data_IF_479000624522
#
_entry.id   IF_479000624522
#
_cell.length_a   1.000
_cell.length_b   1.000
_cell.length_c   1.000
_cell.angle_alpha   90.00
_cell.angle_beta   90.00
_cell.angle_gamma   90.00
#
_symmetry.space_group_name_H-M   'P 1'
#
loop_
_entity.id
_entity.type
_entity.pdbx_description
1 polymer ?
#
# COMPACT_ATOMS: atom_id res chain seq x y z
N UNK A 1 36.78 -9.42 17.13
CA UNK A 1 36.99 -9.03 15.69
C UNK A 1 36.04 -7.61 15.55
N UNK A 2 36.47 -6.66 15.52
CA UNK A 2 36.04 -5.57 15.04
C UNK A 2 35.47 -5.28 13.82
N UNK A 3 34.42 -5.59 12.92
CA UNK A 3 33.96 -5.09 11.55
C UNK A 3 34.34 -3.79 11.71
N UNK A 4 34.92 -3.18 10.97
CA UNK A 4 34.68 -1.28 10.55
C UNK A 4 33.75 -1.08 9.61
N UNK A 5 33.09 -0.42 10.15
CA UNK A 5 31.74 -0.03 9.37
C UNK A 5 31.94 1.20 8.43
N UNK A 6 32.58 1.06 6.82
CA UNK A 6 33.17 1.83 6.15
C UNK A 6 31.63 2.47 5.46
N UNK A 7 31.35 3.89 6.23
CA UNK A 7 30.15 4.52 5.24
C UNK A 7 30.86 4.97 3.89
N UNK A 8 30.06 4.31 2.81
CA UNK A 8 30.34 4.56 1.66
C UNK A 8 29.79 5.98 0.99
N UNK A 9 30.87 6.64 0.45
CA UNK A 9 30.96 8.26 0.23
C UNK A 9 29.74 8.56 -0.66
N UNK A 10 29.16 9.48 -0.90
CA UNK A 10 28.08 10.09 -2.07
C UNK A 10 28.00 10.29 -3.12
N UNK A 11 29.48 9.86 -3.96
CA UNK A 11 30.08 9.52 -5.34
C UNK A 11 30.01 8.15 -5.92
N UNK A 12 29.71 7.42 -5.36
CA UNK A 12 30.44 5.91 -5.55
C UNK A 12 29.07 5.60 -6.49
N UNK A 13 29.84 4.92 -7.77
CA UNK A 13 29.16 5.07 -9.44
C UNK A 13 28.36 2.95 -8.98
N UNK A 14 27.63 3.05 -9.23
CA UNK A 14 27.70 1.34 -8.85
C UNK A 14 27.95 0.89 -9.99
N UNK A 15 28.47 -0.81 -9.39
CA UNK A 15 29.05 -1.62 -10.42
C UNK A 15 28.27 -1.99 -11.18
N UNK A 16 28.75 -2.30 -12.78
CA UNK A 16 28.00 -2.57 -13.91
C UNK A 16 26.79 -3.79 -13.79
N UNK A 17 26.64 -4.29 -13.07
CA UNK A 17 25.46 -5.70 -12.90
C UNK A 17 24.57 -5.47 -12.17
N UNK A 18 24.54 -3.72 -11.35
CA UNK A 18 23.53 -3.24 -10.95
C UNK A 18 23.02 -2.76 -12.16
N UNK A 19 21.99 -2.71 -12.27
CA UNK A 19 20.86 -2.01 -13.43
C UNK A 19 20.55 -0.80 -12.80
N UNK A 20 20.19 0.20 -13.68
CA UNK A 20 19.27 1.30 -13.13
C UNK A 20 18.16 0.84 -12.16
N UNK A 21 18.19 1.44 -10.79
CA UNK A 21 16.61 1.09 -9.95
C UNK A 21 15.72 1.53 -10.66
N UNK A 22 14.95 0.15 -10.96
CA UNK A 22 13.53 0.59 -11.52
C UNK A 22 12.29 0.76 -10.75
N UNK A 23 12.84 2.19 -10.95
CA UNK A 23 12.06 3.06 -9.69
C UNK A 23 10.59 3.55 -11.17
N UNK A 24 9.93 2.35 -11.03
CA UNK A 24 8.78 3.14 -11.69
C UNK A 24 7.86 3.81 -10.12
N UNK A 25 7.97 5.32 -11.07
CA UNK A 25 7.34 6.08 -10.40
C UNK A 25 5.84 5.71 -10.84
N UNK A 26 5.08 5.15 -9.91
CA UNK A 26 3.83 5.61 -10.34
C UNK A 26 3.59 6.82 -10.52
N UNK A 27 2.43 6.97 -11.63
CA UNK A 27 1.95 8.44 -11.53
C UNK A 27 0.65 8.30 -10.63
N UNK A 28 0.66 9.35 -9.91
CA UNK A 28 -0.55 9.92 -8.88
C UNK A 28 -1.87 9.69 -10.09
N UNK A 29 -3.01 9.31 -9.95
CA UNK A 29 -4.28 9.65 -10.80
C UNK A 29 -4.64 10.33 -11.13
N UNK A 30 -4.80 11.17 -12.33
CA UNK A 30 -5.21 12.72 -12.56
C UNK A 30 -6.50 13.20 -11.88
N UNK A 31 -6.67 14.10 -11.51
CA UNK A 31 -8.08 14.39 -10.74
C UNK A 31 -8.99 14.75 -11.54
N UNK A 32 -10.14 13.06 -11.34
CA UNK A 32 -11.13 13.13 -12.37
C UNK A 32 -11.44 11.88 -12.53
N UNK A 33 -10.66 11.00 -12.38
CA UNK A 33 -10.72 9.41 -12.91
C UNK A 33 -11.64 8.75 -12.16
N UNK A 34 -12.79 7.57 -12.96
CA UNK A 34 -13.75 7.10 -11.98
C UNK A 34 -12.45 6.57 -10.50
N UNK A 35 -13.23 6.08 -9.68
CA UNK A 35 -12.18 5.64 -8.28
C UNK A 35 -12.23 3.64 -8.60
N UNK A 36 -10.72 3.50 -8.12
CA UNK A 36 -10.69 2.41 -8.90
C UNK A 36 -11.41 1.67 -7.81
N UNK A 37 -11.49 0.09 -8.35
CA UNK A 37 -12.16 -1.07 -7.95
C UNK A 37 -11.65 -1.17 -5.91
N UNK A 38 -9.84 -0.95 -6.29
CA UNK A 38 -9.43 -1.64 -5.08
C UNK A 38 -9.62 -0.12 -3.87
N UNK A 39 -9.85 1.15 -4.60
CA UNK A 39 -10.08 2.34 -3.30
C UNK A 39 -11.10 2.37 -3.45
N UNK A 40 -12.37 2.25 -3.73
CA UNK A 40 -13.43 1.69 -2.93
C UNK A 40 -14.25 0.29 -2.35
N UNK A 41 -13.00 -0.75 -2.58
CA UNK A 41 -13.67 -1.39 -1.43
C UNK A 41 -12.81 -1.22 -0.29
N UNK A 42 -11.54 -0.16 -0.02
CA UNK A 42 -11.00 0.27 0.73
C UNK A 42 -11.77 1.26 1.75
N UNK A 43 -13.21 2.09 0.62
CA UNK A 43 -13.82 3.23 1.80
C UNK A 43 -14.72 2.83 2.17
N UNK A 44 -15.32 1.37 1.24
CA UNK A 44 -16.42 0.98 1.63
C UNK A 44 -16.37 -0.41 1.79
N UNK A 45 -16.22 -1.22 2.94
CA UNK A 45 -16.17 -2.44 3.63
C UNK A 45 -17.59 -3.56 3.43
N UNK A 46 -18.02 -3.23 2.51
CA UNK A 46 -19.34 -4.38 2.23
C UNK A 46 -19.12 -4.53 1.14
N UNK A 47 -18.47 -4.06 -0.16
CA UNK A 47 -17.75 -4.40 -1.18
C UNK A 47 -16.26 -5.28 -1.04
N UNK A 48 -15.65 -5.17 0.28
CA UNK A 48 -14.23 -5.72 0.55
C UNK A 48 -14.67 -7.70 0.24
N UNK A 49 -14.10 -7.86 -0.17
CA UNK A 49 -13.92 -9.71 -0.31
C UNK A 49 -12.87 -10.08 0.81
N UNK A 50 -11.69 -9.33 0.70
CA UNK A 50 -10.21 -9.56 1.46
C UNK A 50 -9.85 -8.78 2.22
N UNK A 51 -9.66 -8.96 3.66
CA UNK A 51 -8.66 -7.91 4.64
C UNK A 51 -7.51 -7.27 3.95
N UNK A 52 -7.10 -5.86 3.62
CA UNK A 52 -6.57 -5.38 3.18
C UNK A 52 -4.92 -5.59 4.37
N UNK A 53 -4.86 -5.93 5.28
CA UNK A 53 -3.75 -5.70 5.86
C UNK A 53 -2.92 -7.28 5.88
N UNK A 54 -4.44 -8.27 5.95
CA UNK A 54 -3.79 -9.59 6.02
C UNK A 54 -3.94 -10.76 5.14
N UNK A 55 -4.44 -10.63 4.13
CA UNK A 55 -5.15 -10.70 2.84
C UNK A 55 -6.17 -12.25 3.13
N UNK A 56 -6.44 -12.17 4.45
CA UNK A 56 -7.70 -13.17 4.49
C UNK A 56 -8.85 -12.87 4.02
N UNK A 57 -9.39 -13.77 3.55
CA UNK A 57 -10.49 -14.12 3.05
C UNK A 57 -12.03 -13.62 3.93
N UNK A 58 -13.07 -12.34 3.95
CA UNK A 58 -14.15 -11.79 4.70
C UNK A 58 -14.76 -13.24 4.72
N UNK A 59 -15.31 -13.79 5.74
CA UNK A 59 -16.21 -14.73 6.11
C UNK A 59 -17.42 -14.34 6.12
N UNK A 60 -18.35 -14.68 5.84
CA UNK A 60 -19.52 -13.55 6.01
C UNK A 60 -20.21 -13.73 7.26
N UNK A 61 -19.95 -14.26 8.28
CA UNK A 61 -20.14 -14.66 9.82
C UNK A 61 -18.80 -13.26 10.03
N UNK A 62 -17.86 -12.90 9.92
CA UNK A 62 -17.02 -12.05 10.38
C UNK A 62 -17.40 -10.52 10.24
N UNK A 63 -17.89 -10.10 11.42
CA UNK A 63 -18.48 -8.49 11.12
C UNK A 63 -17.27 -7.52 10.94
N UNK A 64 -17.60 -6.51 10.19
CA UNK A 64 -16.32 -5.66 10.01
C UNK A 64 -15.51 -5.52 10.99
N UNK A 65 -16.30 -4.70 12.08
CA UNK A 65 -16.04 -4.28 13.53
C UNK A 65 -14.84 -4.88 14.16
N UNK A 66 -15.29 -6.51 14.06
CA UNK A 66 -14.50 -7.84 14.60
C UNK A 66 -13.14 -7.39 13.95
N UNK A 67 -12.75 -7.07 12.68
CA UNK A 67 -11.61 -7.18 12.02
C UNK A 67 -11.02 -5.67 12.13
N UNK A 68 -11.71 -4.61 12.33
CA UNK A 68 -10.98 -3.10 12.84
C UNK A 68 -10.59 -3.78 14.33
N UNK A 69 -11.02 -3.86 15.38
CA UNK A 69 -10.42 -4.50 16.37
C UNK A 69 -9.23 -5.25 16.18
N UNK A 70 -8.66 -5.82 15.23
CA UNK A 70 -7.93 -6.40 15.33
C UNK A 70 -6.68 -6.02 14.55
N UNK A 71 -6.91 -4.49 13.95
CA UNK A 71 -6.07 -3.39 13.29
C UNK A 71 -5.10 -2.94 14.54
N UNK A 72 -3.69 -2.61 14.35
CA UNK A 72 -2.90 -1.65 14.93
C UNK A 72 -3.64 0.21 15.06
N UNK A 73 -3.37 0.58 16.04
CA UNK A 73 -3.50 2.43 15.59
C UNK A 73 -3.47 2.66 14.38
N UNK A 74 -2.58 2.63 14.02
CA UNK A 74 -2.08 3.23 12.58
C UNK A 74 -3.18 2.66 11.63
N UNK A 75 -2.74 1.20 11.44
CA UNK A 75 -4.01 0.53 10.20
C UNK A 75 -5.24 1.46 10.27
N UNK A 76 -5.69 1.41 11.60
CA UNK A 76 -7.03 2.30 11.87
C UNK A 76 -7.08 3.44 11.42
N UNK A 77 -6.01 4.49 11.60
CA UNK A 77 -5.83 5.51 11.24
C UNK A 77 -5.83 5.69 9.69
N UNK A 78 -5.26 4.19 9.23
CA UNK A 78 -5.24 4.18 7.81
C UNK A 78 -3.53 5.10 6.97
N UNK A 79 -2.96 5.22 8.40
CA UNK A 79 -1.67 5.60 8.20
C UNK A 79 -0.47 4.54 7.44
N UNK A 80 -1.44 3.26 7.84
CA UNK A 80 -0.13 1.89 7.37
C UNK A 80 -1.27 1.33 5.41
N UNK A 81 -0.07 1.24 4.99
CA UNK A 81 -0.68 0.81 3.71
C UNK A 81 -1.08 -0.77 3.35
N UNK A 82 -2.11 -0.41 2.65
CA UNK A 82 -2.94 -1.99 2.27
C UNK A 82 -1.73 -3.13 1.53
N UNK A 83 -1.74 -4.12 1.88
CA UNK A 83 -0.69 -5.07 1.69
C UNK A 83 -1.52 -5.84 0.92
N UNK A 84 -2.75 -6.07 0.81
CA UNK A 84 -3.34 -6.78 0.10
C UNK A 84 -4.90 -6.08 -0.83
N UNK A 85 -5.19 -6.56 -1.95
CA UNK A 85 -5.97 -6.10 -2.66
C UNK A 85 -7.58 -6.36 -2.18
N UNK A 86 -8.27 -5.58 -1.53
CA UNK A 86 -9.38 -6.21 -0.92
C UNK A 86 -10.70 -6.69 -1.87
N UNK A 87 -10.54 -6.39 -3.64
CA UNK A 87 -11.12 -6.82 -4.17
C UNK A 87 -10.68 -8.44 -4.22
N UNK A 88 -9.27 -8.73 -3.96
CA UNK A 88 -9.14 -10.35 -4.80
C UNK A 88 -7.57 -10.91 -4.39
N UNK A 89 -7.58 -10.12 -3.14
CA UNK A 89 -6.43 -10.45 -2.10
C UNK A 89 -5.23 -10.84 -2.41
N UNK A 90 -4.86 -10.39 -3.60
CA UNK A 90 -3.52 -10.15 -4.02
C UNK A 90 -2.46 -9.32 -3.11
N UNK A 91 -1.21 -9.82 -3.23
CA UNK A 91 0.08 -8.22 -2.62
C UNK A 91 0.04 -7.56 -3.50
N UNK A 92 -0.14 -6.02 -3.54
CA UNK A 92 0.01 -5.01 -3.63
C UNK A 92 1.46 -4.64 -3.79
N UNK A 93 1.89 -3.62 -4.90
CA UNK A 93 3.15 -3.13 -4.78
C UNK A 93 3.03 -1.84 -3.74
N UNK A 94 3.62 -1.74 -2.68
CA UNK A 94 3.26 -0.70 -2.09
C UNK A 94 4.69 0.21 -2.05
N UNK A 95 4.54 1.61 -2.38
CA UNK A 95 5.48 2.75 -1.93
C UNK A 95 5.13 3.59 -1.02
N UNK A 96 6.20 3.60 0.68
CA UNK A 96 5.87 4.66 1.15
C UNK A 96 6.51 5.71 0.78
N UNK A 97 5.92 6.63 1.10
CA UNK A 97 6.16 8.17 0.76
C UNK A 97 5.82 9.25 2.19
N UNK A 98 6.47 10.36 2.24
CA UNK A 98 7.03 10.97 3.31
C UNK A 98 5.35 11.76 3.68
N UNK A 99 4.54 12.01 2.87
CA UNK A 99 3.45 12.38 2.96
C UNK A 99 2.20 11.55 2.94
N UNK A 100 2.43 10.26 2.78
CA UNK A 100 1.43 8.74 2.54
C UNK A 100 2.01 7.90 1.93
N UNK A 101 1.04 6.87 1.59
CA UNK A 101 1.43 6.19 0.51
C UNK A 101 0.53 5.78 -0.51
N UNK A 102 1.06 4.75 -1.44
CA UNK A 102 0.55 4.48 -2.75
C UNK A 102 0.89 2.55 -2.84
N UNK A 103 -0.29 2.08 -2.78
CA UNK A 103 -0.37 0.74 -3.24
C UNK A 103 -1.14 0.24 -4.63
N UNK A 104 -0.65 -0.51 -5.41
CA UNK A 104 -1.04 -0.91 -6.96
C UNK A 104 -1.52 -2.29 -6.77
N UNK A 105 -2.86 -2.53 -7.28
CA UNK A 105 -2.94 -3.92 -7.74
C UNK A 105 -3.29 -3.95 -9.00
N UNK A 106 -1.98 -4.83 -9.75
CA UNK A 106 -2.38 -5.27 -10.91
C UNK A 106 -3.31 -5.68 -11.67
N UNK A 107 -4.33 -5.56 -11.06
CA UNK A 107 -5.94 -6.05 -11.84
C UNK A 107 -7.31 -4.70 -11.36
N UNK A 108 -6.96 -4.13 -10.24
CA UNK A 108 -7.95 -3.50 -9.98
C UNK A 108 -7.21 -2.31 -9.18
N UNK A 109 -6.51 -1.58 -9.89
CA UNK A 109 -5.93 -0.50 -9.81
C UNK A 109 -5.17 0.05 -8.32
N UNK A 110 -5.22 1.47 -8.94
CA UNK A 110 -3.87 2.35 -7.72
C UNK A 110 -4.45 2.89 -6.83
N UNK A 111 -4.07 3.06 -5.22
CA UNK A 111 -5.32 3.33 -3.94
C UNK A 111 -3.96 4.08 -3.19
N UNK A 112 -4.16 5.39 -3.22
CA UNK A 112 -3.36 6.79 -2.66
C UNK A 112 -3.81 7.09 -1.13
N UNK A 113 -2.76 7.33 -0.50
CA UNK A 113 -3.27 7.37 0.92
C UNK A 113 -4.33 8.71 1.15
N UNK A 114 -3.78 9.68 0.29
CA UNK A 114 -4.98 11.08 0.14
C UNK A 114 -6.38 10.92 -0.45
N UNK A 115 -6.98 9.72 -1.35
CA UNK A 115 -7.99 9.06 -1.60
C UNK A 115 -8.45 8.72 -0.15
N UNK A 116 -7.97 8.32 0.69
CA UNK A 116 -8.63 7.65 2.24
C UNK A 116 -8.80 8.69 3.39
N UNK A 117 -7.62 9.29 3.41
CA UNK A 117 -7.47 10.52 3.86
C UNK A 117 -6.77 11.76 3.56
N UNK A 118 -7.98 12.52 3.28
CA UNK A 118 -7.32 14.06 2.97
C UNK A 118 -7.15 14.95 3.78
N UNK A 119 -5.53 15.24 3.57
CA UNK A 119 -4.67 15.93 4.55
C UNK A 119 -5.71 17.35 4.55
N UNK A 120 -6.44 17.83 5.54
CA UNK A 120 -7.00 18.89 5.28
C UNK A 120 -5.93 19.84 5.73
#
# INVERSE_FOLDING_TARGET
MTRKNTSAAPWAVPPPWEGPPRTQVVTPPEVGAELSAATLALLDPTVAEFDPFTGAGIAADTSAEQRAESYSPSQRKGLDAPRYCPCCGRRMKVQVLPTGWLAECSRHGIVDSTMLYPHT
#
